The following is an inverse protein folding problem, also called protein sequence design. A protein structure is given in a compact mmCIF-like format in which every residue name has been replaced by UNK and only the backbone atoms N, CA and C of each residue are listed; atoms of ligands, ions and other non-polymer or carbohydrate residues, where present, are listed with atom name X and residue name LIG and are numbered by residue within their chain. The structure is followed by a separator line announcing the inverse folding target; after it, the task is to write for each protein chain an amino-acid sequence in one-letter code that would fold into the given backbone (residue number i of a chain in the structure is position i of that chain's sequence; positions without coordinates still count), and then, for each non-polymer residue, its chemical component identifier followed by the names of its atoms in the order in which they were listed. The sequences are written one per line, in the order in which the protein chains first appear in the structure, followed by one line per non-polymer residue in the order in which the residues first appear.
data_IF_668974819913
#
_entry.id   IF_668974819913
#
_cell.length_a   1.000
_cell.length_b   1.000
_cell.length_c   1.000
_cell.angle_alpha   90.00
_cell.angle_beta   90.00
_cell.angle_gamma   90.00
#
_symmetry.space_group_name_H-M   'P 1'
#
loop_
_entity.id
_entity.type
_entity.pdbx_description
1 polymer ?
#
# COMPACT_ATOMS: atom_id res chain seq x y z
N UNK A 1 40.02 4.89 -15.82
CA UNK A 1 39.29 3.44 -15.19
C UNK A 1 38.78 4.48 -14.33
N UNK A 2 37.44 5.20 -14.48
CA UNK A 2 36.65 6.08 -13.47
C UNK A 2 35.43 4.94 -12.78
N UNK A 3 35.39 4.99 -11.28
CA UNK A 3 34.54 4.09 -10.74
C UNK A 3 33.23 4.35 -10.99
N UNK A 4 32.57 3.04 -11.39
CA UNK A 4 31.01 3.32 -11.66
C UNK A 4 30.23 4.27 -10.70
N UNK A 5 28.71 4.61 -10.40
CA UNK A 5 28.43 5.43 -9.56
C UNK A 5 27.32 4.34 -9.31
N UNK A 6 27.39 4.68 -7.70
CA UNK A 6 27.03 3.71 -7.03
C UNK A 6 25.72 3.03 -7.14
N UNK A 7 25.47 1.99 -6.81
CA UNK A 7 23.74 1.31 -7.11
C UNK A 7 22.97 1.95 -5.57
N UNK A 8 22.21 2.81 -5.91
CA UNK A 8 21.37 2.97 -5.09
C UNK A 8 19.76 2.41 -5.08
N UNK A 9 20.38 0.62 -4.54
CA UNK A 9 19.73 -0.42 -4.64
C UNK A 9 18.55 -0.20 -3.95
N UNK A 10 17.56 0.33 -4.49
CA UNK A 10 15.95 0.17 -3.26
C UNK A 10 15.77 -0.96 -3.94
N UNK A 11 15.17 -2.24 -2.92
CA UNK A 11 15.28 -3.61 -3.13
C UNK A 11 13.83 -3.21 -4.02
N UNK A 12 13.83 -4.02 -5.34
CA UNK A 12 12.37 -4.01 -6.19
C UNK A 12 11.57 -5.05 -5.23
N UNK A 13 10.51 -4.41 -5.18
CA UNK A 13 9.22 -5.32 -4.95
C UNK A 13 9.46 -6.23 -5.51
N UNK A 14 9.74 -7.80 -4.86
CA UNK A 14 9.76 -8.86 -5.05
C UNK A 14 8.32 -9.41 -5.04
N UNK A 15 7.57 -9.39 -6.08
CA UNK A 15 6.11 -9.85 -6.14
C UNK A 15 4.76 -9.09 -6.14
N UNK A 16 4.52 -8.59 -7.58
CA UNK A 16 2.98 -8.23 -7.27
C UNK A 16 2.19 -9.36 -7.44
N UNK A 17 1.26 -10.04 -6.34
CA UNK A 17 0.28 -10.52 -6.63
C UNK A 17 -1.35 -9.66 -6.51
N UNK A 18 -1.23 -9.34 -7.66
CA UNK A 18 -2.89 -8.83 -7.37
C UNK A 18 -4.03 -9.73 -6.45
N UNK A 19 -4.23 -9.48 -5.00
CA UNK A 19 -5.01 -9.68 -4.03
C UNK A 19 -6.48 -9.29 -4.63
N UNK A 20 -7.21 -7.81 -5.15
CA UNK A 20 -8.40 -8.14 -5.69
C UNK A 20 -8.21 -7.05 -7.09
N UNK A 21 -9.60 -7.31 -7.77
CA UNK A 21 -9.99 -6.83 -9.34
C UNK A 21 -10.09 -5.13 -9.64
N UNK A 22 -10.32 -4.65 -8.28
CA UNK A 22 -10.78 -3.30 -8.12
C UNK A 22 -9.18 -2.67 -7.28
N UNK A 23 -8.48 -3.31 -6.69
CA UNK A 23 -7.48 -2.46 -6.32
C UNK A 23 -6.16 -3.50 -6.63
N UNK A 24 -4.95 -2.65 -7.00
CA UNK A 24 -3.93 -3.88 -6.45
C UNK A 24 -3.08 -3.50 -5.25
N UNK A 25 -2.70 -4.45 -5.14
CA UNK A 25 -2.03 -4.67 -3.62
C UNK A 25 -0.87 -5.26 -3.41
N UNK A 26 0.11 -4.88 -2.86
CA UNK A 26 1.78 -5.24 -3.13
C UNK A 26 1.59 -5.13 -1.66
N UNK A 27 2.53 -6.49 -1.26
CA UNK A 27 3.35 -6.63 -0.08
C UNK A 27 4.62 -6.46 -0.27
N UNK A 28 5.73 -5.20 0.12
CA UNK A 28 6.73 -4.64 0.05
C UNK A 28 7.23 -5.25 1.62
N UNK A 29 8.85 -5.20 1.44
CA UNK A 29 9.52 -5.78 2.41
C UNK A 29 11.06 -5.01 2.41
N UNK A 30 11.16 -4.39 2.85
CA UNK A 30 12.44 -3.62 3.22
C UNK A 30 13.41 -4.18 5.05
N UNK A 31 14.25 -5.49 4.84
CA UNK A 31 14.38 -5.76 5.94
C UNK A 31 13.81 -6.68 6.64
N UNK A 32 13.56 -6.57 7.93
CA UNK A 32 12.60 -6.72 8.53
C UNK A 32 11.17 -6.13 8.85
N UNK A 33 11.44 -5.14 8.03
CA UNK A 33 9.91 -4.42 7.71
C UNK A 33 9.15 -4.97 6.79
N UNK A 34 8.10 -4.79 6.81
CA UNK A 34 6.86 -5.18 5.69
C UNK A 34 5.65 -4.60 5.99
N UNK A 35 4.99 -4.43 4.77
CA UNK A 35 3.82 -3.32 4.23
C UNK A 35 2.86 -3.74 3.23
N UNK A 36 1.48 -3.49 3.43
CA UNK A 36 0.61 -3.83 2.13
C UNK A 36 0.69 -2.31 1.66
N UNK A 37 1.52 -1.82 0.21
CA UNK A 37 0.66 -0.73 -0.34
C UNK A 37 -0.62 -1.67 -1.23
N UNK A 38 -1.48 -0.56 -1.05
CA UNK A 38 -3.13 -0.79 -1.90
C UNK A 38 -2.98 0.35 -2.96
N UNK A 39 -2.87 0.41 -3.97
CA UNK A 39 -3.05 1.34 -5.23
C UNK A 39 -4.73 0.91 -5.42
N UNK A 40 -5.55 2.91 -5.29
CA UNK A 40 -6.39 3.13 -5.72
C UNK A 40 -6.59 2.99 -7.16
N UNK A 41 -8.07 2.14 -7.35
CA UNK A 41 -7.70 2.18 -8.58
C UNK A 41 -8.42 3.66 -9.31
N UNK A 42 -8.12 3.96 -10.84
CA UNK A 42 -8.75 4.79 -11.39
C UNK A 42 -10.16 4.99 -11.74
N UNK A 43 -10.96 3.60 -11.90
CA UNK A 43 -11.85 3.67 -11.57
C UNK A 43 -13.02 4.07 -10.60
N UNK A 44 -13.08 5.34 -10.68
CA UNK A 44 -14.25 5.71 -10.15
C UNK A 44 -15.29 4.99 -10.15
N UNK A 45 -15.60 4.61 -8.78
CA UNK A 45 -16.87 3.74 -8.55
C UNK A 45 -18.00 4.35 -7.97
N UNK A 46 -19.05 5.07 -8.43
CA UNK A 46 -19.65 6.10 -7.89
C UNK A 46 -20.54 6.11 -6.39
N UNK A 47 -20.21 4.67 -6.43
CA UNK A 47 -21.12 3.90 -4.81
C UNK A 47 -20.06 4.65 -3.72
N UNK A 48 -18.53 4.67 -4.04
CA UNK A 48 -17.74 4.36 -3.16
C UNK A 48 -17.17 5.78 -2.91
N UNK A 49 -17.20 6.36 -1.67
CA UNK A 49 -16.64 7.60 -0.90
C UNK A 49 -15.31 7.16 -0.43
N UNK A 50 -14.04 7.76 -1.80
CA UNK A 50 -12.67 7.70 -0.31
C UNK A 50 -12.73 8.12 1.05
N UNK A 51 -13.03 9.18 1.25
CA UNK A 51 -13.24 9.61 2.55
C UNK A 51 -14.13 8.85 3.33
N UNK A 52 -14.94 7.78 3.21
CA UNK A 52 -15.58 6.96 3.62
C UNK A 52 -14.86 5.51 4.07
N UNK A 53 -14.09 5.11 3.12
CA UNK A 53 -13.54 4.42 2.99
C UNK A 53 -11.95 4.55 4.39
N UNK A 54 -11.59 5.43 4.25
CA UNK A 54 -10.70 6.01 5.06
C UNK A 54 -11.14 6.01 6.55
N UNK A 55 -12.62 6.67 6.89
CA UNK A 55 -13.17 6.55 8.31
C UNK A 55 -13.50 5.25 8.97
N UNK A 56 -13.80 4.19 8.16
CA UNK A 56 -14.25 2.86 8.02
C UNK A 56 -12.97 2.23 8.27
N UNK A 57 -12.08 2.65 7.86
CA UNK A 57 -10.70 1.77 7.96
C UNK A 57 -9.87 2.08 9.30
N UNK A 58 -9.94 3.87 9.66
CA UNK A 58 -10.11 3.96 11.11
C UNK A 58 -10.37 3.63 12.11
N UNK A 59 -11.90 3.13 11.68
CA UNK A 59 -12.91 2.91 12.81
C UNK A 59 -12.28 1.34 12.86
N UNK A 60 -12.35 0.85 11.77
CA UNK A 60 -11.58 -0.93 12.27
C UNK A 60 -10.67 -1.11 12.71
N UNK A 61 -9.16 -0.65 12.25
CA UNK A 61 -8.51 0.02 13.19
C UNK A 61 -8.57 -0.32 14.67
N UNK A 62 -9.64 0.76 15.03
CA UNK A 62 -10.10 0.87 17.14
C UNK A 62 -10.45 -0.41 17.33
N UNK A 63 -11.05 -1.04 16.09
CA UNK A 63 -11.79 -2.05 16.57
C UNK A 63 -11.32 -3.20 17.21
N UNK A 64 -9.59 -3.59 16.09
CA UNK A 64 -8.85 -4.62 16.34
C UNK A 64 -9.34 -5.30 15.28
N UNK A 65 -9.72 -4.85 14.32
CA UNK A 65 -10.38 -5.64 13.11
C UNK A 65 -9.08 -5.72 11.91
N UNK A 66 -8.71 -4.41 11.91
CA UNK A 66 -7.44 -4.57 10.54
C UNK A 66 -6.39 -4.00 11.11
N UNK A 67 -5.19 -4.33 10.65
CA UNK A 67 -3.68 -4.07 10.54
C UNK A 67 -3.63 -1.70 10.75
N UNK A 68 -3.07 -1.46 11.12
CA UNK A 68 -3.01 -0.08 11.69
C UNK A 68 -2.35 0.74 10.05
N UNK A 69 -2.84 1.61 9.65
CA UNK A 69 -2.63 2.50 8.58
C UNK A 69 -1.73 3.22 8.83
N UNK A 70 -0.16 2.97 8.13
CA UNK A 70 0.66 3.88 8.30
C UNK A 70 0.94 4.98 7.75
N UNK A 71 0.18 5.19 6.49
CA UNK A 71 0.41 6.00 5.48
C UNK A 71 -1.18 6.38 4.10
N UNK A 72 -1.56 7.57 4.18
CA UNK A 72 -2.83 7.43 3.00
C UNK A 72 -2.45 8.80 1.99
N UNK A 73 -2.28 8.25 0.84
CA UNK A 73 -2.47 9.63 -0.20
C UNK A 73 -3.64 9.42 -1.28
N UNK A 74 -3.69 10.22 -2.19
CA UNK A 74 -4.43 10.67 -3.31
C UNK A 74 -4.73 8.97 -3.98
N UNK A 75 -3.58 8.37 -4.22
CA UNK A 75 -3.62 7.30 -5.11
C UNK A 75 -3.91 5.98 -4.64
N UNK A 76 -2.96 6.13 -3.23
CA UNK A 76 -2.73 4.44 -2.51
C UNK A 76 -2.77 5.09 -1.02
N UNK A 77 -2.63 3.78 0.11
CA UNK A 77 -2.99 3.36 0.59
C UNK A 77 -1.72 2.43 1.10
N UNK A 78 -0.97 2.75 2.82
CA UNK A 78 -0.18 1.71 2.96
C UNK A 78 -0.38 1.40 4.63
N UNK A 79 -0.44 0.10 4.79
CA UNK A 79 -0.66 -0.87 6.32
C UNK A 79 -0.19 -1.10 6.67
N UNK A 80 0.43 -1.84 7.68
CA UNK A 80 1.52 -2.29 8.11
C UNK A 80 0.93 -3.79 7.40
N UNK A 81 1.48 -5.24 7.72
CA UNK A 81 1.94 -6.54 7.18
C UNK A 81 0.99 -7.23 8.57
#
# INVERSE_FOLDING_TARGET
MLPEPGNSGFPRPSGSRPLSNTNLSFLVTDGPGRWVIRLNSDIEDSGISRNDELTILKGAHRAGITPPMVFNGQDFLISEY
#
